data_IF_817973477048
#
_entry.id   IF_817973477048
#
_cell.length_a   1.000
_cell.length_b   1.000
_cell.length_c   1.000
_cell.angle_alpha   90.00
_cell.angle_beta   90.00
_cell.angle_gamma   90.00
#
_symmetry.space_group_name_H-M   'P 1'
#
loop_
_entity.id
_entity.type
_entity.pdbx_description
1 polymer ?
#
# COMPACT_ATOMS: atom_id res chain seq x y z
N UNK A 1 -7.65 -25.26 -20.65
CA UNK A 1 -6.32 -25.05 -19.50
C UNK A 1 -6.32 -26.62 -18.80
N UNK A 2 -5.72 -27.32 -19.44
CA UNK A 2 -5.26 -28.84 -18.36
C UNK A 2 -4.84 -28.71 -17.03
N UNK A 3 -5.75 -28.92 -16.17
CA UNK A 3 -4.85 -29.25 -14.55
C UNK A 3 -4.25 -29.81 -14.51
N UNK A 4 -3.35 -30.16 -13.53
CA UNK A 4 -2.45 -30.91 -13.42
C UNK A 4 -1.77 -30.93 -12.12
N UNK A 5 -1.38 -32.24 -11.63
CA UNK A 5 -0.88 -32.01 -10.39
C UNK A 5 0.93 -32.32 -10.09
N UNK A 6 1.53 -31.17 -9.52
CA UNK A 6 2.71 -30.80 -9.75
C UNK A 6 3.63 -32.28 -10.24
N UNK A 7 3.20 -33.94 -9.79
CA UNK A 7 3.86 -34.75 -10.63
C UNK A 7 3.74 -35.04 -12.33
N UNK A 8 2.34 -34.86 -12.35
CA UNK A 8 1.74 -35.01 -13.76
C UNK A 8 2.88 -33.57 -14.38
N UNK A 9 2.77 -32.47 -13.78
CA UNK A 9 3.52 -31.36 -14.46
C UNK A 9 4.88 -31.37 -14.92
N UNK A 10 5.71 -32.07 -14.11
CA UNK A 10 6.90 -32.26 -13.91
C UNK A 10 7.52 -33.77 -15.10
N UNK A 11 6.42 -34.67 -14.94
CA UNK A 11 6.46 -35.55 -16.13
C UNK A 11 6.37 -35.82 -16.90
N UNK A 12 5.17 -34.26 -17.78
CA UNK A 12 4.87 -34.51 -18.97
C UNK A 12 3.75 -34.99 -19.38
N UNK A 13 2.82 -35.45 -17.82
CA UNK A 13 1.97 -36.57 -17.89
C UNK A 13 0.28 -35.65 -18.36
N UNK A 14 -0.46 -36.79 -19.05
CA UNK A 14 -1.85 -36.29 -18.43
C UNK A 14 -2.54 -36.66 -17.06
N UNK A 15 -2.85 -35.56 -16.45
CA UNK A 15 -3.55 -35.64 -14.97
C UNK A 15 -5.04 -35.82 -15.59
N UNK A 16 -5.34 -37.34 -15.53
CA UNK A 16 -6.90 -37.77 -15.19
C UNK A 16 -7.00 -37.72 -13.66
N UNK A 17 -8.17 -36.58 -13.29
CA UNK A 17 -8.84 -36.18 -12.00
C UNK A 17 -9.84 -37.27 -11.28
N UNK A 18 -9.47 -38.31 -10.52
CA UNK A 18 -10.64 -39.06 -9.99
C UNK A 18 -11.42 -37.80 -8.51
N UNK A 19 -12.46 -37.62 -9.09
CA UNK A 19 -13.03 -36.57 -8.23
C UNK A 19 -13.58 -37.28 -7.09
N UNK A 20 -13.63 -38.38 -6.17
CA UNK A 20 -13.84 -39.33 -5.47
C UNK A 20 -12.88 -38.85 -4.15
N UNK A 21 -11.67 -39.56 -4.84
CA UNK A 21 -10.59 -39.10 -4.15
C UNK A 21 -9.56 -37.87 -3.90
N UNK A 22 -10.10 -36.78 -4.54
CA UNK A 22 -8.98 -35.42 -4.88
C UNK A 22 -8.07 -36.23 -5.64
N UNK A 23 -7.67 -37.33 -6.23
CA UNK A 23 -6.35 -37.19 -6.57
C UNK A 23 -6.09 -37.63 -8.34
N UNK A 24 -5.02 -37.32 -8.48
CA UNK A 24 -5.34 -38.10 -10.35
C UNK A 24 -4.98 -39.42 -9.96
N UNK A 25 -5.25 -40.03 -11.73
CA UNK A 25 -5.37 -41.58 -11.42
C UNK A 25 -3.57 -42.18 -11.32
N UNK A 26 -2.69 -41.22 -11.85
CA UNK A 26 -1.57 -41.36 -12.24
C UNK A 26 -0.38 -41.78 -10.58
N UNK A 27 -1.13 -40.28 -9.68
CA UNK A 27 -0.57 -40.52 -8.44
C UNK A 27 -1.44 -41.81 -7.18
N UNK A 28 -2.32 -42.09 -7.93
CA UNK A 28 -3.43 -43.38 -6.69
C UNK A 28 -2.25 -44.27 -7.00
N UNK A 29 -2.19 -44.36 -8.26
CA UNK A 29 -1.68 -45.96 -9.08
C UNK A 29 -0.17 -46.35 -8.38
N UNK A 30 0.79 -45.14 -8.19
CA UNK A 30 2.39 -45.74 -7.61
C UNK A 30 1.69 -44.83 -6.12
N UNK A 31 0.47 -44.72 -5.26
CA UNK A 31 0.27 -44.54 -4.09
C UNK A 31 1.30 -43.28 -3.64
N UNK A 32 1.71 -42.05 -4.69
CA UNK A 32 1.87 -41.06 -4.39
C UNK A 32 0.97 -40.00 -3.80
N UNK A 33 1.79 -38.86 -3.23
CA UNK A 33 1.25 -37.23 -3.11
C UNK A 33 0.58 -36.92 -4.62
N UNK A 34 -0.83 -36.34 -4.10
CA UNK A 34 -1.03 -35.44 -5.28
C UNK A 34 -1.48 -34.15 -4.83
N UNK A 35 -1.10 -33.49 -5.61
CA UNK A 35 -0.82 -31.99 -5.28
C UNK A 35 -1.91 -31.36 -6.17
N UNK A 36 -2.98 -31.77 -6.48
CA UNK A 36 -3.86 -31.61 -7.75
C UNK A 36 -4.90 -30.93 -6.68
N UNK A 37 -4.99 -30.79 -5.48
CA UNK A 37 -6.02 -29.72 -4.47
C UNK A 37 -5.03 -29.12 -3.60
N UNK A 38 -5.28 -28.00 -3.10
CA UNK A 38 -4.34 -27.54 -2.08
C UNK A 38 -5.16 -27.95 -0.80
N UNK A 39 -5.20 -28.75 0.34
CA UNK A 39 -5.36 -29.10 1.27
C UNK A 39 -6.28 -27.57 1.67
N UNK A 40 -7.29 -27.98 2.54
CA UNK A 40 -8.30 -27.12 3.61
C UNK A 40 -7.36 -26.21 4.95
N UNK A 41 -6.40 -26.86 5.27
CA UNK A 41 -5.13 -26.68 6.15
C UNK A 41 -4.52 -25.61 5.50
N UNK A 42 -3.96 -25.46 4.34
CA UNK A 42 -3.31 -24.35 3.45
C UNK A 42 -3.99 -23.34 3.36
N UNK A 43 -5.21 -23.96 2.91
CA UNK A 43 -6.32 -22.98 2.77
C UNK A 43 -6.83 -21.48 4.21
N UNK A 44 -6.48 -22.77 5.43
CA UNK A 44 -6.93 -22.04 6.69
C UNK A 44 -5.85 -21.17 6.89
N UNK A 45 -4.74 -21.38 6.81
CA UNK A 45 -3.23 -20.59 6.83
C UNK A 45 -3.47 -19.39 5.98
N UNK A 46 -3.40 -19.29 4.60
CA UNK A 46 -3.58 -18.34 3.93
C UNK A 46 -4.89 -17.25 4.66
N UNK A 47 -6.39 -17.60 5.02
CA UNK A 47 -7.16 -17.08 5.21
C UNK A 47 -6.84 -16.24 6.88
N UNK A 48 -5.82 -16.90 7.35
CA UNK A 48 -5.25 -16.20 8.80
C UNK A 48 -4.73 -15.27 8.42
N UNK A 49 -3.29 -15.65 7.52
CA UNK A 49 -2.16 -14.66 7.32
C UNK A 49 -3.27 -13.49 6.67
N UNK A 50 -4.47 -13.28 5.65
CA UNK A 50 -5.17 -12.33 5.05
C UNK A 50 -5.51 -11.75 6.44
N UNK A 51 -5.98 -12.15 7.06
CA UNK A 51 -7.22 -11.75 8.31
C UNK A 51 -5.71 -10.64 9.23
N UNK A 52 -4.58 -10.99 9.43
CA UNK A 52 -3.63 -10.62 10.32
C UNK A 52 -3.02 -9.20 9.34
N UNK A 53 -3.34 -9.62 8.48
CA UNK A 53 -2.47 -8.63 7.22
C UNK A 53 -3.51 -7.48 7.21
N UNK A 54 -4.89 -7.60 6.99
CA UNK A 54 -5.65 -6.69 7.45
C UNK A 54 -5.68 -5.99 7.98
N UNK A 55 -5.43 -6.45 9.67
CA UNK A 55 -5.40 -5.60 10.71
C UNK A 55 -3.97 -4.77 11.11
N UNK A 56 -3.16 -5.15 10.15
CA UNK A 56 -1.55 -4.59 10.17
C UNK A 56 -2.04 -3.46 9.30
N UNK A 57 -2.36 -3.41 8.61
CA UNK A 57 -3.29 -2.33 7.12
C UNK A 57 -4.17 -1.32 7.70
N UNK A 58 -4.91 -1.71 8.71
CA UNK A 58 -5.60 -0.62 9.37
C UNK A 58 -5.14 0.26 10.60
N UNK A 59 -4.08 -0.66 11.27
CA UNK A 59 -3.09 0.11 11.94
C UNK A 59 -2.09 1.33 11.24
N UNK A 60 -1.70 0.77 10.25
CA UNK A 60 -0.91 1.88 9.26
C UNK A 60 -1.58 2.35 8.93
N UNK A 61 -2.37 2.87 8.62
CA UNK A 61 -3.69 3.63 8.56
C UNK A 61 -4.15 4.84 9.19
N UNK A 62 -4.48 4.40 10.60
CA UNK A 62 -4.29 5.55 11.25
C UNK A 62 -3.04 6.13 11.85
N UNK A 63 -1.60 5.42 12.18
CA UNK A 63 -0.64 6.22 11.91
C UNK A 63 -0.73 7.35 10.60
N UNK A 64 -0.72 6.51 9.56
CA UNK A 64 -0.69 7.53 8.00
C UNK A 64 -1.80 8.59 8.28
N UNK A 65 -2.61 8.70 9.00
CA UNK A 65 -3.91 9.68 9.08
C UNK A 65 -3.39 10.38 9.92
N UNK A 66 -2.97 10.00 11.16
CA UNK A 66 -1.97 11.08 12.07
C UNK A 66 -0.47 11.55 11.37
N UNK A 67 -0.29 11.48 10.87
CA UNK A 67 1.09 12.30 10.13
C UNK A 67 0.32 12.83 9.41
N UNK A 68 -0.84 12.52 8.47
CA UNK A 68 -0.96 13.35 7.44
C UNK A 68 -2.08 14.58 8.24
N UNK A 69 -2.35 14.12 9.46
CA UNK A 69 -2.82 15.80 10.03
C UNK A 69 -1.30 16.48 10.81
N UNK A 70 -0.80 15.67 11.40
CA UNK A 70 0.67 16.66 11.78
C UNK A 70 1.45 17.17 10.46
N UNK A 71 1.26 16.88 9.12
CA UNK A 71 2.02 17.42 8.25
C UNK A 71 1.27 18.95 8.10
N UNK A 72 -0.46 18.72 7.91
CA UNK A 72 -1.12 20.18 7.97
C UNK A 72 -1.22 20.77 9.02
N UNK A 73 -0.51 20.60 10.24
CA UNK A 73 -0.42 21.87 11.20
C UNK A 73 1.09 22.20 11.24
N UNK A 74 2.19 21.84 10.43
CA UNK A 74 2.90 22.25 9.99
C UNK A 74 3.18 23.11 8.35
N UNK A 75 2.19 22.98 7.94
CA UNK A 75 1.43 24.07 6.40
C UNK A 75 1.03 24.83 6.69
N UNK A 76 0.26 24.61 7.76
CA UNK A 76 -0.20 26.09 8.61
C UNK A 76 0.47 27.03 8.98
N UNK A 77 1.51 26.45 10.07
CA UNK A 77 2.74 27.52 10.51
C UNK A 77 3.40 28.24 9.25
N UNK A 78 3.56 26.87 8.42
CA UNK A 78 4.50 27.60 7.23
C UNK A 78 3.98 29.15 6.24
N UNK A 79 2.74 28.33 5.96
CA UNK A 79 1.75 29.62 5.78
C UNK A 79 1.77 31.24 6.52
N UNK A 80 1.38 30.95 8.02
CA UNK A 80 1.51 32.03 8.75
C UNK A 80 2.72 32.50 9.06
N UNK A 81 3.82 31.63 8.78
CA UNK A 81 5.52 32.43 8.49
C UNK A 81 5.35 33.20 6.95
N UNK A 82 4.99 32.86 6.26
CA UNK A 82 4.93 33.39 5.03
C UNK A 82 4.03 34.76 4.59
N UNK A 83 3.07 34.73 5.14
CA UNK A 83 1.92 35.71 5.61
C UNK A 83 2.51 36.84 6.05
N UNK A 84 3.40 36.28 7.40
CA UNK A 84 3.89 37.59 8.67
C UNK A 84 5.04 38.12 7.69
N UNK A 85 6.04 37.50 6.86
CA UNK A 85 7.25 38.11 6.34
C UNK A 85 6.75 38.80 4.75
N UNK A 86 5.72 38.45 4.22
CA UNK A 86 4.94 39.37 3.65
C UNK A 86 4.53 40.82 3.82
N UNK A 87 3.75 40.52 5.53
CA UNK A 87 3.22 42.25 5.16
C UNK A 87 4.75 42.92 6.03
N UNK A 88 5.60 41.89 6.40
CA UNK A 88 6.71 43.17 6.95
C UNK A 88 7.56 43.92 5.43
N UNK A 89 7.87 42.85 4.16
CA UNK A 89 8.20 43.70 3.75
C UNK A 89 7.16 44.70 2.78
N UNK A 90 6.14 44.69 2.81
CA UNK A 90 5.18 45.15 2.33
C UNK A 90 5.26 46.49 3.14
N UNK A 91 5.12 46.68 4.57
CA UNK A 91 5.65 47.83 5.28
C UNK A 91 6.82 48.81 5.27
N UNK A 92 7.57 47.36 4.42
CA UNK A 92 9.15 48.39 4.75
C UNK A 92 9.18 48.90 3.32
N UNK A 93 8.36 47.98 2.06
CA UNK A 93 8.53 49.10 0.90
C UNK A 93 7.82 49.86 0.76
N UNK A 94 6.71 50.16 1.44
CA UNK A 94 6.06 51.60 1.55
C UNK A 94 6.46 52.52 2.44
N UNK A 95 7.20 52.63 3.45
CA UNK A 95 8.19 53.76 4.07
C UNK A 95 9.55 54.28 2.89
N UNK A 96 9.94 53.53 2.29
CA UNK A 96 10.96 53.22 1.29
C UNK A 96 10.41 54.36 0.04
N UNK A 97 8.79 54.13 0.06
CA UNK A 97 8.13 54.62 -1.03
C UNK A 97 7.94 56.11 -0.64
N UNK A 98 7.48 56.72 0.27
CA UNK A 98 7.53 57.42 1.12
C UNK A 98 8.60 58.15 1.24
N UNK A 99 9.40 58.00 1.47
CA UNK A 99 10.94 58.27 2.03
C UNK A 99 11.28 59.21 0.49
N UNK A 100 11.26 57.95 -0.37
CA UNK A 100 11.49 58.48 -2.00
C UNK A 100 10.93 59.62 -2.66
N UNK A 101 9.64 59.26 -2.39
CA UNK A 101 8.57 60.75 -2.70
C UNK A 101 8.64 62.02 -1.88
N UNK A 102 9.33 62.19 -0.72
CA UNK A 102 9.50 63.20 0.56
C UNK A 102 10.80 63.70 -0.21
N UNK A 103 11.70 63.45 -0.64
CA UNK A 103 13.12 63.48 -1.34
C UNK A 103 13.01 64.24 -2.32
N UNK A 104 11.58 64.34 -3.23
CA UNK A 104 11.70 64.52 -4.68
C UNK A 104 11.79 66.32 -4.83
N UNK A 105 13.10 67.04 -5.29
CA UNK A 105 13.29 68.68 -5.00
C UNK A 105 11.98 69.22 -6.15
N UNK A 106 11.38 69.99 -5.59
CA UNK A 106 10.14 71.12 -6.43
C UNK A 106 10.57 71.76 -7.76
#
# INVERSE_FOLDING_TARGET
>A
MTFRCKRCEKKNLRCFVDTASGQCAGCIAVKAECSLFVTEEEWEKVEAEKRQKRLELARSEEQTARLRRELLEVEERERAYADRDHALLSLQNREKEEAEGTSAPG
#
